data_IF_221854015131
#
_entry.id   IF_221854015131
#
_cell.length_a   1.000
_cell.length_b   1.000
_cell.length_c   1.000
_cell.angle_alpha   90.00
_cell.angle_beta   90.00
_cell.angle_gamma   90.00
#
_symmetry.space_group_name_H-M   'P 1'
#
loop_
_entity.id
_entity.type
_entity.pdbx_description
1 polymer ?
#
# COMPACT_ATOMS: atom_id res chain seq x y z
N UNK A 1 18.83 -5.59 24.16
CA UNK A 1 18.65 -4.75 23.74
C UNK A 1 17.26 -5.03 22.88
N UNK A 2 16.55 -4.40 22.97
CA UNK A 2 15.33 -5.01 22.47
C UNK A 2 14.91 -4.18 21.20
N UNK A 3 15.49 -4.76 19.94
CA UNK A 3 15.35 -3.97 18.13
C UNK A 3 14.39 -3.13 18.09
N UNK A 4 13.21 -2.95 19.05
CA UNK A 4 12.13 -2.17 18.71
C UNK A 4 12.70 -0.67 19.10
N UNK A 5 13.24 -0.40 19.90
CA UNK A 5 13.89 0.53 20.17
C UNK A 5 14.46 1.91 19.34
N UNK A 6 15.76 0.56 18.12
CA UNK A 6 15.94 1.54 17.52
C UNK A 6 15.23 2.09 16.25
N UNK A 7 14.23 1.79 15.68
CA UNK A 7 13.34 1.90 14.94
C UNK A 7 12.34 3.23 15.15
N UNK A 8 12.11 2.88 16.11
CA UNK A 8 11.54 4.52 16.91
C UNK A 8 11.88 5.79 17.09
N UNK A 9 13.53 5.87 17.20
CA UNK A 9 14.28 7.14 17.31
C UNK A 9 15.10 7.51 15.87
N UNK A 10 14.61 6.23 15.13
CA UNK A 10 14.94 6.45 13.48
C UNK A 10 13.63 7.22 13.19
N UNK A 11 12.69 6.79 13.21
CA UNK A 11 11.48 7.81 13.09
C UNK A 11 10.97 8.93 13.76
N UNK A 12 11.63 9.23 14.31
CA UNK A 12 11.49 10.88 15.42
C UNK A 12 12.30 11.36 14.57
N UNK A 13 13.74 11.16 14.04
CA UNK A 13 14.47 11.93 13.90
C UNK A 13 14.17 11.81 11.69
N UNK A 14 13.85 11.57 11.29
CA UNK A 14 13.13 11.63 10.19
C UNK A 14 11.84 12.28 9.67
N UNK A 15 11.34 12.36 10.82
CA UNK A 15 10.00 12.69 10.68
C UNK A 15 9.62 14.11 10.24
N UNK A 16 10.79 15.15 10.79
CA UNK A 16 10.55 16.22 10.56
C UNK A 16 11.37 16.82 9.45
N UNK A 17 11.02 16.17 7.84
CA UNK A 17 11.34 16.49 6.85
C UNK A 17 10.17 15.85 6.15
N UNK A 18 9.69 16.35 5.59
CA UNK A 18 8.32 16.22 4.36
C UNK A 18 7.23 17.72 4.68
N UNK A 19 7.28 18.85 3.85
CA UNK A 19 5.78 19.46 3.29
C UNK A 19 5.62 18.69 1.78
N UNK A 20 4.79 17.74 2.59
CA UNK A 20 3.56 16.91 0.88
C UNK A 20 2.45 17.50 1.24
N UNK A 21 2.32 18.35 0.39
CA UNK A 21 0.76 18.43 0.05
C UNK A 21 0.49 17.55 -1.39
N UNK A 22 0.26 16.67 -1.63
CA UNK A 22 -0.39 15.79 -2.28
C UNK A 22 -1.90 15.51 -2.49
N UNK A 23 -2.34 16.71 -3.33
CA UNK A 23 -3.78 16.87 -3.61
C UNK A 23 -3.75 16.07 -4.76
N UNK A 24 -4.56 14.72 -4.86
CA UNK A 24 -4.89 13.59 -5.96
C UNK A 24 -6.07 13.95 -6.70
N UNK A 25 -6.23 14.95 -7.72
CA UNK A 25 -7.46 15.08 -8.87
C UNK A 25 -8.14 13.78 -8.75
N UNK A 26 -7.68 12.51 -9.11
CA UNK A 26 -8.70 11.59 -9.47
C UNK A 26 -9.09 10.28 -8.25
N UNK A 27 -10.77 9.84 -8.85
CA UNK A 27 -11.41 9.29 -7.57
C UNK A 27 -10.61 7.78 -7.06
N UNK A 28 -9.45 7.48 -7.68
CA UNK A 28 -8.64 6.20 -7.03
C UNK A 28 -8.35 6.46 -6.02
N UNK A 29 -8.44 5.15 -4.99
CA UNK A 29 -7.88 4.96 -3.84
C UNK A 29 -7.21 3.47 -4.37
N UNK A 30 -6.00 4.07 -2.70
CA UNK A 30 -4.45 2.71 -2.83
C UNK A 30 -5.27 1.71 -1.97
N UNK A 31 -4.67 0.67 -2.61
CA UNK A 31 -5.38 -0.90 -1.91
C UNK A 31 -4.34 -1.44 -1.86
N UNK A 32 -4.26 -2.43 -0.68
CA UNK A 32 -3.24 -3.90 -0.59
C UNK A 32 -4.24 -4.69 -0.88
N UNK A 33 -3.64 -5.64 -1.98
CA UNK A 33 -4.30 -6.97 -2.46
C UNK A 33 -3.92 -8.17 -1.67
N UNK A 34 -4.11 -9.03 -1.70
CA UNK A 34 -3.67 -10.57 -0.82
C UNK A 34 -3.89 -11.16 -1.98
N UNK A 35 -3.38 -12.07 -2.67
CA UNK A 35 -2.97 -13.41 -3.19
C UNK A 35 -2.32 -14.45 -2.94
N UNK A 36 -3.45 -15.51 -3.35
CA UNK A 36 -2.55 -16.64 -3.00
C UNK A 36 -2.21 -17.76 -4.40
N UNK A 37 -1.05 -17.69 -5.09
CA UNK A 37 -1.05 -18.31 -6.28
C UNK A 37 -0.02 -19.50 -5.82
N UNK A 38 -0.72 -20.82 -6.04
CA UNK A 38 -0.42 -22.21 -5.41
C UNK A 38 -0.10 -22.45 -4.75
N UNK A 39 -0.65 -21.46 -3.72
CA UNK A 39 -0.54 -21.87 -2.45
C UNK A 39 0.92 -20.98 -1.85
N UNK A 40 1.57 -19.85 -2.27
CA UNK A 40 2.55 -19.09 -2.21
C UNK A 40 1.65 -17.55 -1.86
N UNK A 41 1.53 -17.45 -0.99
CA UNK A 41 0.58 -16.04 -0.20
C UNK A 41 1.57 -14.47 -0.67
N UNK A 42 1.42 -13.80 -1.44
CA UNK A 42 1.43 -12.54 -2.28
C UNK A 42 0.85 -10.95 -1.81
N UNK A 43 1.39 -10.20 -1.95
CA UNK A 43 1.11 -8.83 -1.72
C UNK A 43 1.42 -7.94 -2.80
N UNK A 44 0.37 -7.40 -3.12
CA UNK A 44 0.32 -5.92 -4.06
C UNK A 44 -0.17 -4.88 -3.77
N UNK A 45 0.59 -3.44 -4.05
CA UNK A 45 -0.60 -2.31 -3.70
C UNK A 45 -1.05 -1.90 -5.17
N UNK A 46 -1.86 -1.68 -5.30
CA UNK A 46 -2.87 -1.39 -6.32
C UNK A 46 -3.23 0.01 -6.17
N UNK A 47 -3.30 1.13 -7.04
CA UNK A 47 -4.15 2.51 -7.45
C UNK A 47 -5.51 1.99 -8.18
N UNK A 48 -6.36 2.10 -7.86
CA UNK A 48 -8.03 1.67 -8.74
C UNK A 48 -9.24 2.69 -8.00
N UNK A 49 -9.67 3.09 -8.94
CA UNK A 49 -11.42 3.37 -8.53
C UNK A 49 -11.78 1.90 -8.14
N UNK A 50 -13.48 2.26 -7.96
CA UNK A 50 -14.60 0.90 -7.25
C UNK A 50 -14.73 -0.15 -8.41
N UNK A 51 -14.63 0.54 -9.97
CA UNK A 51 -14.87 -0.12 -11.24
C UNK A 51 -13.49 -1.07 -11.67
N UNK A 52 -12.13 -0.29 -11.50
CA UNK A 52 -11.12 -0.68 -11.54
C UNK A 52 -11.07 -2.36 -10.62
N UNK A 53 -10.95 -1.83 -9.55
CA UNK A 53 -11.07 -2.86 -8.22
C UNK A 53 -12.36 -3.76 -8.39
N UNK A 54 -13.32 -3.65 -9.09
CA UNK A 54 -14.43 -4.77 -8.90
C UNK A 54 -13.84 -5.75 -10.07
N UNK A 55 -13.37 -4.85 -11.30
CA UNK A 55 -12.68 -6.06 -12.92
C UNK A 55 -11.50 -6.77 -12.15
N UNK A 56 -10.87 -6.18 -11.11
CA UNK A 56 -9.72 -6.62 -10.87
C UNK A 56 -9.82 -8.07 -9.96
N UNK A 57 -11.36 -8.10 -8.89
CA UNK A 57 -11.20 -9.15 -8.37
C UNK A 57 -12.24 -10.19 -8.98
N UNK A 58 -12.81 -9.72 -10.39
CA UNK A 58 -13.76 -10.84 -11.31
C UNK A 58 -12.83 -11.29 -11.93
N UNK A 59 -11.48 -10.75 -12.51
CA UNK A 59 -10.33 -11.50 -13.44
C UNK A 59 -9.56 -12.37 -12.71
N UNK A 60 -8.67 -11.94 -11.42
CA UNK A 60 -7.80 -12.79 -11.17
C UNK A 60 -8.27 -13.59 -9.55
N UNK A 61 -8.62 -14.87 -10.35
CA UNK A 61 -8.94 -15.61 -8.86
C UNK A 61 -8.28 -15.98 -7.91
N UNK A 62 -6.58 -15.57 -8.04
CA UNK A 62 -5.99 -15.51 -6.84
C UNK A 62 -5.93 -14.55 -5.99
N UNK A 63 -6.82 -13.36 -6.27
CA UNK A 63 -7.09 -12.23 -5.03
C UNK A 63 -7.63 -12.93 -4.05
N UNK A 64 -7.38 -12.95 -2.71
CA UNK A 64 -8.34 -13.71 -1.48
C UNK A 64 -8.41 -12.44 -0.42
N UNK A 65 -7.92 -11.46 -0.88
CA UNK A 65 -8.63 -10.00 0.08
C UNK A 65 -8.17 -8.97 -0.83
N UNK A 66 -8.92 -7.84 0.19
CA UNK A 66 -8.31 -6.26 -0.59
C UNK A 66 -8.61 -5.61 0.53
N UNK A 67 -7.46 -4.54 1.48
CA UNK A 67 -7.79 -3.52 2.43
C UNK A 67 -7.16 -2.13 1.47
N UNK A 68 -7.99 -1.33 1.74
CA UNK A 68 -7.80 -0.29 1.56
C UNK A 68 -6.94 0.63 2.92
N UNK A 69 -5.87 1.03 1.91
CA UNK A 69 -4.31 1.46 2.29
C UNK A 69 -4.81 2.71 2.85
N UNK A 70 -4.14 3.15 4.27
CA UNK A 70 -4.52 4.17 5.51
C UNK A 70 -2.89 5.14 4.72
N UNK A 71 -3.19 6.51 5.07
CA UNK A 71 -1.77 7.65 4.79
C UNK A 71 -1.03 7.19 5.37
N UNK A 72 -0.51 6.79 6.80
CA UNK A 72 0.75 5.46 7.36
C UNK A 72 0.99 5.00 6.49
N UNK A 73 0.39 4.06 5.81
CA UNK A 73 0.72 2.91 5.18
C UNK A 73 1.25 3.11 3.59
N UNK A 74 0.42 4.32 3.22
CA UNK A 74 1.02 4.59 2.35
C UNK A 74 2.34 5.11 2.26
N UNK A 75 2.72 6.12 3.02
CA UNK A 75 3.75 6.71 2.89
C UNK A 75 5.22 5.67 4.06
N UNK A 76 4.37 4.38 4.35
CA UNK A 76 5.34 3.45 4.22
C UNK A 76 5.94 3.24 2.90
N UNK A 77 4.76 2.78 2.26
CA UNK A 77 5.03 2.20 1.22
C UNK A 77 5.89 2.78 -0.06
N UNK A 78 5.70 4.02 -0.18
CA UNK A 78 6.19 5.25 -0.85
C UNK A 78 8.16 5.00 -0.23
N UNK A 79 8.23 4.69 1.39
CA UNK A 79 9.82 5.25 1.59
C UNK A 79 10.13 4.05 1.63
N UNK A 80 9.55 2.91 1.15
CA UNK A 80 10.05 1.36 1.07
C UNK A 80 10.50 1.11 -0.40
N UNK A 81 9.86 2.16 -1.52
CA UNK A 81 10.00 2.04 -2.77
C UNK A 81 9.15 0.90 -3.10
N UNK A 82 8.00 0.70 -2.82
CA UNK A 82 7.50 -0.19 -3.18
C UNK A 82 6.31 0.01 -4.34
N UNK A 83 6.39 -0.77 -5.40
CA UNK A 83 5.62 -0.58 -6.64
C UNK A 83 4.41 -0.51 -6.52
N UNK A 84 3.47 0.82 -6.60
CA UNK A 84 2.25 1.06 -7.11
C UNK A 84 1.30 0.55 -8.36
N UNK A 85 0.75 -0.51 -8.57
CA UNK A 85 0.59 -0.56 -9.92
C UNK A 85 -1.02 0.17 -9.81
N UNK A 86 -0.90 0.72 -10.72
CA UNK A 86 -2.06 1.18 -11.22
C UNK A 86 -3.47 0.83 -11.99
N UNK A 87 -4.49 0.78 -11.97
CA UNK A 87 -5.47 0.04 -13.14
C UNK A 87 -6.76 1.44 -12.76
#
# INVERSE_FOLDING_TARGET
>A
MKTTEVWLSYFEKHAKIRDSIDVKLDDKETYLVYLSVKGIEARAVVRADEKGLYVLKEKVKEIIGVKKINSKELDAINVLGLQIYEI
#
